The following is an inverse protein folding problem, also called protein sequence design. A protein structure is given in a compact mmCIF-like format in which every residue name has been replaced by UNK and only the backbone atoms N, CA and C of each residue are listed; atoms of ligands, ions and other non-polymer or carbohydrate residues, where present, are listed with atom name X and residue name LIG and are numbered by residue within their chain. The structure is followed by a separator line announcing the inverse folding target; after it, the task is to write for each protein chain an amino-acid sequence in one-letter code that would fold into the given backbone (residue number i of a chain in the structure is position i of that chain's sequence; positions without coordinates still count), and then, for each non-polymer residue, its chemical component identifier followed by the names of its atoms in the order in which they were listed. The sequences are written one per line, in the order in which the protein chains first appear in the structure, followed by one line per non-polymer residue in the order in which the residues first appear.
data_IF_826934724230
#
_entry.id   IF_826934724230
#
_cell.length_a   1.000
_cell.length_b   1.000
_cell.length_c   1.000
_cell.angle_alpha   90.00
_cell.angle_beta   90.00
_cell.angle_gamma   90.00
#
_symmetry.space_group_name_H-M   'P 1'
#
loop_
_entity.id
_entity.type
_entity.pdbx_description
1 polymer ?
#
# COMPACT_ATOMS: atom_id res chain seq x y z
N UNK A 1 -10.50 7.47 9.40
CA UNK A 1 -9.10 8.01 9.57
C UNK A 1 -8.37 7.60 11.08
N UNK A 2 -8.78 8.59 11.49
CA UNK A 2 -8.22 8.68 13.27
C UNK A 2 -8.64 7.38 14.12
N UNK A 3 -9.97 6.72 14.16
CA UNK A 3 -10.56 5.79 14.34
C UNK A 3 -8.67 5.06 14.09
N UNK A 4 -9.40 4.52 12.89
CA UNK A 4 -8.19 3.18 12.47
C UNK A 4 -6.73 3.34 12.98
N UNK A 5 -6.13 4.70 13.17
CA UNK A 5 -4.95 4.99 13.90
C UNK A 5 -4.84 4.87 14.76
N UNK A 6 -5.96 4.70 15.95
CA UNK A 6 -5.94 4.27 17.16
C UNK A 6 -5.88 2.67 17.32
N UNK A 7 -6.62 2.56 16.25
CA UNK A 7 -6.92 0.47 15.83
C UNK A 7 -5.37 0.02 15.81
N UNK A 8 -5.12 0.81 14.81
CA UNK A 8 -3.97 0.33 14.20
C UNK A 8 -2.76 0.14 15.61
N UNK A 9 -2.30 1.36 16.53
CA UNK A 9 -1.78 1.79 17.58
C UNK A 9 -2.28 0.27 18.43
N UNK A 10 -3.13 0.05 18.95
CA UNK A 10 -3.94 -0.68 20.32
C UNK A 10 -3.35 -2.03 19.21
N UNK A 11 -3.14 -2.73 18.25
CA UNK A 11 -2.27 -3.92 17.59
C UNK A 11 -1.12 -4.25 17.83
N UNK A 12 -0.20 -2.57 17.76
CA UNK A 12 1.31 -2.69 17.70
C UNK A 12 1.26 -3.00 19.33
N UNK A 13 0.71 -2.08 20.38
CA UNK A 13 0.65 -2.37 22.04
C UNK A 13 0.48 -3.91 21.63
N UNK A 14 -0.63 -4.77 21.53
CA UNK A 14 -0.60 -6.08 21.70
C UNK A 14 0.09 -6.97 20.87
N UNK A 15 0.89 -6.78 20.55
CA UNK A 15 2.24 -7.35 19.36
C UNK A 15 2.74 -7.88 20.55
N UNK A 16 3.66 -5.86 20.61
CA UNK A 16 4.41 -5.69 21.57
C UNK A 16 4.36 -6.57 23.26
N UNK A 17 3.32 -6.65 23.63
CA UNK A 17 2.79 -7.68 24.94
C UNK A 17 2.52 -8.96 24.64
N UNK A 18 2.44 -9.56 23.61
CA UNK A 18 2.50 -11.33 22.90
C UNK A 18 4.72 -11.13 22.94
N UNK A 19 5.10 -10.09 22.28
CA UNK A 19 6.59 -10.74 22.45
C UNK A 19 7.14 -10.72 23.56
N UNK A 20 6.55 -10.29 24.44
CA UNK A 20 7.21 -10.41 25.66
C UNK A 20 6.92 -11.32 26.45
N UNK A 21 5.71 -11.87 25.97
CA UNK A 21 5.11 -13.43 26.82
C UNK A 21 5.93 -14.61 25.94
N UNK A 22 6.26 -14.77 24.75
CA UNK A 22 6.94 -15.16 23.89
C UNK A 22 8.33 -15.36 24.62
N UNK A 23 9.25 -14.02 24.56
CA UNK A 23 10.36 -14.12 25.59
C UNK A 23 10.30 -14.68 27.52
N UNK A 24 9.33 -14.85 27.73
CA UNK A 24 8.79 -15.77 29.23
C UNK A 24 8.75 -16.82 28.93
N UNK A 25 7.86 -17.59 27.75
CA UNK A 25 7.93 -18.82 27.48
C UNK A 25 9.00 -19.04 27.48
N UNK A 26 9.78 -18.54 26.30
CA UNK A 26 11.02 -19.04 26.30
C UNK A 26 11.96 -19.32 27.29
N UNK A 27 12.24 -18.55 28.26
CA UNK A 27 12.76 -18.59 29.07
C UNK A 27 12.25 -19.51 30.09
N UNK A 28 11.43 -19.57 30.68
CA UNK A 28 11.00 -20.91 30.96
C UNK A 28 11.21 -22.63 30.14
N UNK A 29 11.47 -22.41 28.83
CA UNK A 29 11.42 -23.90 28.18
C UNK A 29 13.21 -24.12 28.90
N UNK A 30 13.84 -22.80 28.41
CA UNK A 30 15.24 -23.07 28.57
C UNK A 30 15.64 -24.05 30.17
N UNK A 31 15.15 -23.08 30.79
CA UNK A 31 15.11 -23.77 32.42
C UNK A 31 14.57 -25.05 32.34
N UNK A 32 13.07 -25.42 32.41
CA UNK A 32 12.72 -26.39 32.53
C UNK A 32 13.64 -27.56 31.23
N UNK A 33 14.14 -27.55 30.20
CA UNK A 33 15.48 -27.97 28.95
C UNK A 33 16.46 -28.55 29.99
N UNK A 34 17.10 -27.44 31.10
CA UNK A 34 18.25 -27.38 31.83
C UNK A 34 17.36 -28.65 33.12
N UNK A 35 16.93 -28.46 33.65
CA UNK A 35 16.22 -29.47 34.60
C UNK A 35 16.14 -30.15 34.16
N UNK A 36 15.99 -30.78 33.56
CA UNK A 36 15.41 -32.25 32.65
C UNK A 36 16.73 -33.08 32.21
N UNK A 37 17.71 -32.44 30.64
CA UNK A 37 19.13 -32.86 31.27
C UNK A 37 19.48 -33.13 32.40
N UNK A 38 19.56 -32.26 33.62
CA UNK A 38 20.45 -32.50 34.50
C UNK A 38 19.56 -34.04 35.15
N UNK A 39 18.38 -34.31 35.50
CA UNK A 39 17.45 -35.57 35.36
C UNK A 39 17.97 -36.68 35.00
N UNK A 40 18.00 -36.23 33.95
CA UNK A 40 18.59 -37.51 32.50
C UNK A 40 20.02 -38.13 33.21
N UNK A 41 20.91 -37.08 33.40
CA UNK A 41 22.35 -37.19 33.72
C UNK A 41 22.34 -38.02 35.48
N UNK A 42 21.21 -37.15 36.43
CA UNK A 42 21.39 -38.13 37.70
C UNK A 42 20.57 -39.30 37.52
N UNK A 43 19.57 -40.01 37.17
CA UNK A 43 18.95 -40.80 36.69
C UNK A 43 20.28 -42.28 36.28
N UNK A 44 21.03 -41.46 35.29
CA UNK A 44 22.44 -42.63 34.66
C UNK A 44 22.91 -42.30 35.60
N UNK A 45 23.13 -42.14 36.65
CA UNK A 45 24.30 -42.31 38.07
C UNK A 45 23.05 -42.85 39.09
N UNK A 46 22.26 -43.19 38.96
CA UNK A 46 21.54 -43.83 40.00
C UNK A 46 21.36 -42.82 41.28
N UNK A 47 21.71 -41.48 40.91
CA UNK A 47 21.30 -40.71 41.61
C UNK A 47 19.62 -39.80 42.06
N UNK A 48 18.75 -40.10 40.74
CA UNK A 48 17.71 -39.56 40.99
C UNK A 48 16.53 -40.19 41.31
N UNK A 49 15.16 -40.31 41.66
CA UNK A 49 14.36 -40.91 41.34
C UNK A 49 13.38 -41.16 39.95
N UNK A 50 13.37 -42.14 39.21
CA UNK A 50 12.16 -41.96 37.93
C UNK A 50 11.25 -41.35 38.09
N UNK A 51 10.48 -41.37 39.31
CA UNK A 51 9.29 -40.04 39.30
C UNK A 51 9.38 -38.71 39.13
N UNK A 52 10.81 -38.11 39.73
CA UNK A 52 11.54 -36.72 39.75
C UNK A 52 11.86 -36.38 38.04
N UNK A 53 12.17 -38.02 37.45
CA UNK A 53 13.02 -37.16 36.10
C UNK A 53 11.55 -37.33 35.06
N UNK A 54 10.44 -38.49 35.38
CA UNK A 54 9.25 -38.17 34.44
C UNK A 54 8.53 -36.76 34.88
N UNK A 55 8.59 -36.60 36.03
CA UNK A 55 7.82 -34.87 36.27
C UNK A 55 8.91 -34.04 35.31
N UNK A 56 9.73 -34.11 35.74
CA UNK A 56 10.72 -32.94 34.86
C UNK A 56 10.52 -32.91 33.39
N UNK A 57 10.65 -33.88 32.72
CA UNK A 57 10.35 -34.46 31.69
C UNK A 57 8.79 -34.05 30.86
N UNK A 58 7.92 -34.05 31.75
CA UNK A 58 6.43 -33.51 31.90
C UNK A 58 6.60 -31.69 31.65
N UNK A 59 6.95 -31.33 32.71
CA UNK A 59 7.94 -30.27 32.92
C UNK A 59 7.99 -29.39 31.18
N UNK A 60 8.92 -29.83 30.74
CA UNK A 60 9.63 -29.76 29.30
C UNK A 60 8.83 -29.20 28.81
N UNK A 61 8.33 -30.96 28.41
CA UNK A 61 6.96 -30.81 27.28
C UNK A 61 6.01 -29.53 27.38
N UNK A 62 5.28 -29.34 28.55
CA UNK A 62 4.90 -28.10 28.92
C UNK A 62 5.05 -26.81 28.28
N UNK A 63 6.37 -26.72 28.86
CA UNK A 63 6.78 -25.15 28.41
C UNK A 63 6.97 -25.12 26.98
N UNK A 64 7.69 -26.22 26.56
CA UNK A 64 7.35 -26.42 24.86
C UNK A 64 6.24 -25.86 24.37
N UNK A 65 5.05 -26.33 24.66
CA UNK A 65 3.71 -26.32 24.50
C UNK A 65 3.50 -24.79 24.49
N UNK A 66 3.49 -24.67 25.68
CA UNK A 66 3.41 -22.78 26.12
C UNK A 66 4.39 -22.15 25.16
N UNK A 67 5.76 -22.06 24.97
CA UNK A 67 6.35 -21.25 23.64
C UNK A 67 5.73 -21.31 22.29
N UNK A 68 5.64 -22.78 22.21
CA UNK A 68 4.54 -23.13 20.92
C UNK A 68 3.68 -22.21 21.07
N UNK A 69 2.33 -22.08 21.76
CA UNK A 69 0.98 -21.42 21.55
C UNK A 69 1.60 -19.92 21.58
N UNK A 70 2.35 -19.74 22.32
CA UNK A 70 2.78 -18.36 22.40
C UNK A 70 3.04 -17.81 21.09
N UNK A 71 4.48 -18.48 20.19
CA UNK A 71 4.64 -18.21 19.00
C UNK A 71 3.20 -18.02 18.23
N UNK A 72 2.14 -19.07 18.07
CA UNK A 72 0.67 -19.10 17.48
C UNK A 72 -0.44 -17.89 17.46
N UNK A 73 -0.20 -17.39 18.95
CA UNK A 73 -0.83 -15.95 19.30
C UNK A 73 0.13 -14.89 18.61
N UNK A 74 1.29 -14.95 18.38
CA UNK A 74 2.25 -13.99 17.68
C UNK A 74 1.56 -13.72 16.41
N UNK A 75 2.01 -14.96 15.41
CA UNK A 75 1.03 -14.92 14.09
C UNK A 75 -0.15 -14.47 13.95
N UNK A 76 -1.71 -14.76 15.18
CA UNK A 76 -2.51 -14.06 15.20
C UNK A 76 -2.20 -12.65 14.95
N UNK A 77 -1.73 -12.02 16.07
CA UNK A 77 -1.49 -10.33 16.04
C UNK A 77 -0.72 -9.69 15.02
N UNK A 78 0.01 -10.58 14.41
CA UNK A 78 0.87 -9.98 13.08
C UNK A 78 -0.34 -9.87 11.83
N UNK A 79 -1.12 -11.13 11.47
CA UNK A 79 -2.22 -10.98 11.00
C UNK A 79 -3.25 -9.83 10.93
N UNK A 80 -3.68 -9.50 12.01
CA UNK A 80 -4.41 -8.57 12.92
C UNK A 80 -4.02 -6.77 12.53
N UNK A 81 -2.30 -6.84 12.56
CA UNK A 81 -1.68 -5.53 12.56
C UNK A 81 -1.75 -5.17 10.76
N UNK A 82 -1.39 -6.47 10.10
CA UNK A 82 -1.75 -6.36 8.51
C UNK A 82 -3.35 -5.81 8.36
N UNK A 83 -3.94 -6.49 8.62
CA UNK A 83 -4.98 -6.21 8.82
C UNK A 83 -5.23 -4.67 8.94
N UNK A 84 -5.42 -3.69 10.24
CA UNK A 84 -5.77 -2.75 10.27
C UNK A 84 -4.48 -1.77 9.71
N UNK A 85 -3.10 -2.20 9.03
CA UNK A 85 -2.48 -1.65 7.88
C UNK A 85 -3.43 -1.42 6.53
N UNK A 86 -3.44 -2.16 6.40
CA UNK A 86 -4.52 -2.49 5.00
C UNK A 86 -5.30 -1.67 4.94
N UNK A 87 -6.37 -1.72 5.93
CA UNK A 87 -7.81 -0.75 6.68
C UNK A 87 -7.30 0.81 6.41
N UNK A 88 -6.11 0.97 6.41
CA UNK A 88 -5.43 2.60 6.72
C UNK A 88 -5.04 2.70 5.46
N UNK A 89 -4.42 1.58 4.22
CA UNK A 89 -4.30 2.04 3.25
C UNK A 89 -5.65 2.13 2.47
N UNK A 90 -6.70 1.52 2.88
CA UNK A 90 -7.65 2.01 1.83
C UNK A 90 -8.40 3.32 2.33
N UNK A 91 -8.47 4.20 3.22
CA UNK A 91 -8.31 5.08 3.58
C UNK A 91 -7.90 6.25 3.38
N UNK A 92 -6.67 6.12 3.16
CA UNK A 92 -5.53 6.86 2.43
C UNK A 92 -6.15 7.16 0.63
N UNK A 93 -6.51 5.99 -0.17
CA UNK A 93 -6.67 5.72 -0.88
C UNK A 93 -8.31 6.84 -1.23
N UNK A 94 -8.97 6.48 -0.24
CA UNK A 94 -10.83 7.13 -0.37
C UNK A 94 -10.54 8.94 -0.11
N UNK A 95 -9.55 9.25 0.80
CA UNK A 95 -9.23 10.22 0.74
C UNK A 95 -8.42 11.30 -0.11
N UNK A 96 -7.43 10.66 -1.09
CA UNK A 96 -6.91 11.03 -2.09
C UNK A 96 -8.04 11.08 -3.54
N UNK A 97 -8.71 9.93 -2.83
CA UNK A 97 -9.88 10.11 -4.83
C UNK A 97 -10.95 11.39 -4.16
N UNK A 98 -10.99 11.98 -3.09
CA UNK A 98 -11.51 13.49 -2.41
C UNK A 98 -11.04 14.72 -3.32
N UNK A 99 -9.45 14.39 -3.82
CA UNK A 99 -8.89 15.67 -4.05
C UNK A 99 -8.56 15.35 -5.71
N UNK A 100 -9.39 16.34 -6.22
CA UNK A 100 -9.12 16.21 -7.75
C UNK A 100 -7.88 16.96 -8.68
N UNK A 101 -6.96 16.76 -8.73
CA UNK A 101 -5.83 17.30 -8.96
C UNK A 101 -5.83 17.19 -10.94
N UNK A 102 -5.40 18.63 -11.63
CA UNK A 102 -4.81 18.12 -13.03
C UNK A 102 -4.12 17.13 -13.66
N UNK A 103 -4.00 16.02 -14.12
CA UNK A 103 -2.62 15.50 -14.16
C UNK A 103 -1.95 15.88 -15.53
N UNK A 104 -2.11 17.09 -16.17
CA UNK A 104 -1.00 17.86 -16.54
C UNK A 104 -1.41 19.29 -16.67
N UNK A 105 -0.19 20.60 -17.12
CA UNK A 105 -0.62 21.49 -16.96
C UNK A 105 -1.72 22.07 -18.09
N UNK A 106 -2.55 22.37 -18.00
CA UNK A 106 -3.98 23.09 -18.70
C UNK A 106 -4.59 24.30 -18.62
N UNK A 107 -5.24 24.52 -19.51
CA UNK A 107 -5.97 25.91 -19.56
C UNK A 107 -7.58 24.75 -19.35
N UNK A 108 -8.31 25.77 -18.62
CA UNK A 108 -9.80 25.54 -18.04
C UNK A 108 -10.86 26.46 -19.08
N UNK A 109 -10.81 25.66 -20.05
CA UNK A 109 -12.10 25.84 -21.34
C UNK A 109 -13.39 26.56 -20.71
N UNK A 110 -13.86 25.01 -19.78
CA UNK A 110 -15.18 25.40 -18.97
C UNK A 110 -15.58 24.85 -17.77
N UNK A 111 -16.39 25.14 -17.30
CA UNK A 111 -16.42 24.87 -15.45
C UNK A 111 -18.08 24.13 -15.85
N UNK A 112 -18.10 22.87 -15.19
CA UNK A 112 -19.51 22.61 -16.10
C UNK A 112 -20.24 22.29 -14.38
N UNK A 113 -19.78 22.68 -13.26
CA UNK A 113 -20.45 22.66 -12.06
C UNK A 113 -19.41 23.53 -11.07
N UNK A 114 -20.67 24.29 -10.25
CA UNK A 114 -20.31 25.18 -9.23
C UNK A 114 -19.97 24.15 -7.69
N UNK A 115 -19.47 24.90 -7.28
CA UNK A 115 -18.89 25.28 -5.70
C UNK A 115 -19.90 24.82 -5.05
N UNK A 116 -20.05 23.57 -4.32
CA UNK A 116 -20.82 23.45 -3.61
C UNK A 116 -21.98 22.60 -4.23
N UNK A 117 -21.77 22.03 -5.57
CA UNK A 117 -22.79 21.05 -6.25
C UNK A 117 -22.51 19.28 -5.55
N UNK A 118 -23.29 18.53 -5.88
CA UNK A 118 -23.33 17.45 -5.25
C UNK A 118 -22.90 16.84 -6.84
N UNK A 119 -21.55 15.75 -7.07
CA UNK A 119 -21.99 15.39 -8.07
C UNK A 119 -21.54 13.67 -8.02
N UNK A 120 -22.17 12.95 -8.96
CA UNK A 120 -21.50 11.37 -8.96
C UNK A 120 -20.48 11.44 -10.12
N UNK A 121 -19.92 10.51 -9.59
CA UNK A 121 -18.71 9.33 -10.17
C UNK A 121 -19.38 9.52 -11.86
N UNK A 122 -18.22 9.92 -12.62
CA UNK A 122 -18.54 9.94 -13.79
C UNK A 122 -19.20 11.34 -14.74
N UNK A 123 -19.62 12.65 -13.85
CA UNK A 123 -19.82 13.92 -14.46
C UNK A 123 -19.03 14.44 -14.37
N UNK A 124 -18.62 14.93 -15.86
CA UNK A 124 -17.45 15.99 -15.78
C UNK A 124 -17.89 17.23 -14.98
N UNK A 125 -16.67 17.78 -14.40
CA UNK A 125 -16.46 19.41 -13.12
C UNK A 125 -16.01 20.15 -14.20
N UNK A 126 -14.83 19.85 -14.61
CA UNK A 126 -14.09 21.12 -15.40
C UNK A 126 -13.85 20.12 -16.71
N UNK A 127 -13.76 20.87 -17.99
CA UNK A 127 -13.27 20.41 -19.36
C UNK A 127 -11.76 21.36 -19.40
N UNK A 128 -10.82 20.61 -19.81
CA UNK A 128 -9.53 21.17 -19.24
C UNK A 128 -8.98 20.79 -20.81
N UNK A 129 -7.84 21.98 -21.24
CA UNK A 129 -7.13 21.70 -22.83
C UNK A 129 -5.34 21.85 -22.49
N UNK A 130 -4.63 20.46 -22.92
CA UNK A 130 -3.11 20.39 -23.05
C UNK A 130 -2.73 21.84 -24.18
N UNK A 131 -2.24 22.77 -23.91
CA UNK A 131 -1.89 23.60 -24.64
C UNK A 131 -0.41 23.52 -25.01
N UNK A 132 0.23 22.20 -24.66
CA UNK A 132 1.58 22.30 -25.45
C UNK A 132 1.05 20.98 -26.88
N UNK A 133 -0.25 20.30 -26.35
CA UNK A 133 -0.45 19.33 -28.03
C UNK A 133 -1.32 19.70 -28.61
N UNK A 134 -1.53 21.16 -29.02
CA UNK A 134 -2.47 22.08 -30.02
C UNK A 134 -1.98 20.66 -31.67
N UNK A 135 -3.22 20.79 -32.12
CA UNK A 135 -3.01 20.25 -33.22
C UNK A 135 -4.48 20.70 -34.53
N UNK A 136 -3.88 21.44 -35.53
CA UNK A 136 -5.24 21.48 -36.39
C UNK A 136 -5.65 20.33 -37.85
N UNK A 137 -7.02 19.99 -37.88
CA UNK A 137 -7.06 19.35 -39.16
C UNK A 137 -7.72 20.32 -40.07
N UNK A 138 -6.88 19.79 -41.33
CA UNK A 138 -7.02 20.73 -42.69
C UNK A 138 -7.48 19.88 -43.64
N UNK A 139 -8.56 20.27 -44.67
CA UNK A 139 -8.75 19.66 -45.56
C UNK A 139 -7.49 19.84 -47.04
N UNK A 140 -7.46 18.75 -47.42
CA UNK A 140 -6.58 19.36 -48.88
C UNK A 140 -7.12 18.76 -50.20
N UNK A 141 -7.20 19.90 -51.06
CA UNK A 141 -7.93 18.99 -52.78
C UNK A 141 -6.39 18.26 -52.67
N UNK A 142 -7.31 17.11 -53.54
CA UNK A 142 -6.35 15.82 -53.87
C UNK A 142 -5.29 16.49 -55.10
N UNK A 143 -5.67 17.53 -55.20
CA UNK A 143 -4.52 17.70 -56.86
C UNK A 143 -3.47 18.34 -56.48
N UNK A 144 -3.20 18.64 -54.40
CA UNK A 144 -1.97 19.06 -53.84
C UNK A 144 -1.20 18.15 -53.02
N UNK A 145 -1.49 17.12 -52.44
CA UNK A 145 -1.83 15.73 -52.03
C UNK A 145 -0.31 15.67 -52.47
N UNK A 146 -0.28 15.37 -53.84
CA UNK A 146 1.29 14.80 -54.13
C UNK A 146 2.30 16.18 -53.57
N UNK A 147 2.34 16.91 -52.73
CA UNK A 147 3.40 17.43 -52.58
C UNK A 147 3.74 17.53 -50.93
N UNK A 148 2.54 16.79 -50.05
CA UNK A 148 2.10 16.66 -48.77
C UNK A 148 2.88 15.71 -48.42
N UNK A 149 4.46 15.71 -47.29
CA UNK A 149 5.10 14.68 -46.58
C UNK A 149 5.04 14.70 -45.10
N UNK A 150 4.82 13.49 -44.67
CA UNK A 150 4.66 13.36 -43.15
C UNK A 150 6.23 14.28 -42.39
N UNK A 151 6.19 15.18 -41.59
CA UNK A 151 7.13 15.84 -41.01
C UNK A 151 7.59 17.30 -41.72
N UNK A 152 6.86 17.42 -42.66
CA UNK A 152 7.20 19.10 -43.40
C UNK A 152 7.02 19.90 -42.53
N UNK A 153 7.52 20.75 -42.80
CA UNK A 153 7.66 22.03 -42.24
C UNK A 153 6.32 22.89 -42.76
N UNK A 154 5.24 23.62 -42.09
CA UNK A 154 4.12 24.21 -42.26
C UNK A 154 4.23 25.46 -41.60
N UNK A 155 3.11 26.60 -42.01
CA UNK A 155 3.46 27.70 -41.71
C UNK A 155 1.75 28.22 -41.41
N UNK A 156 1.20 28.11 -40.18
CA UNK A 156 -0.30 28.39 -39.99
C UNK A 156 -0.77 29.82 -40.01
N UNK A 157 -1.92 30.64 -40.51
CA UNK A 157 -2.49 31.59 -39.91
C UNK A 157 -3.61 31.63 -40.29
N UNK A 158 -3.93 32.61 -38.89
CA UNK A 158 -5.62 32.53 -38.48
C UNK A 158 -5.84 33.75 -39.05
N UNK A 159 -7.32 33.72 -39.56
CA UNK A 159 -7.88 35.04 -39.70
C UNK A 159 -8.50 35.80 -38.84
N UNK A 160 -8.36 35.71 -37.40
CA UNK A 160 -8.10 36.40 -36.44
C UNK A 160 -7.13 36.68 -35.58
N UNK A 161 -5.65 36.16 -36.51
CA UNK A 161 -4.48 36.78 -36.25
C UNK A 161 -3.79 36.89 -37.21
N UNK A 162 -4.03 37.91 -38.59
CA UNK A 162 -3.39 37.85 -39.36
C UNK A 162 -1.63 38.23 -39.15
N UNK A 163 -1.28 38.72 -38.51
CA UNK A 163 0.23 38.87 -38.57
C UNK A 163 0.71 37.98 -38.05
N UNK A 164 0.19 37.29 -37.42
CA UNK A 164 0.87 35.94 -36.59
C UNK A 164 1.09 34.47 -37.14
N UNK A 165 2.07 34.26 -37.38
CA UNK A 165 2.85 32.92 -37.76
C UNK A 165 2.76 31.73 -36.99
N UNK A 166 2.38 30.80 -36.95
CA UNK A 166 2.35 29.31 -36.12
C UNK A 166 3.31 28.30 -37.14
N UNK A 167 4.18 28.19 -36.57
CA UNK A 167 4.92 26.91 -36.96
C UNK A 167 4.72 25.40 -36.75
N UNK A 168 4.49 24.83 -37.82
CA UNK A 168 3.67 23.52 -36.91
C UNK A 168 4.60 22.31 -38.45
N UNK A 169 4.33 21.10 -37.81
CA UNK A 169 4.58 20.05 -38.64
C UNK A 169 3.00 19.02 -38.94
N UNK A 170 3.68 18.75 -40.39
CA UNK A 170 2.35 17.93 -40.83
C UNK A 170 2.86 16.02 -40.22
N UNK A 171 1.44 15.80 -39.39
CA UNK A 171 1.73 14.51 -38.39
C UNK A 171 1.02 13.96 -39.38
N UNK A 172 -0.03 13.71 -40.19
CA UNK A 172 -0.50 12.63 -40.78
C UNK A 172 -1.05 13.06 -42.16
#
# INVERSE_FOLDING_TARGET
KRVAEAELAMAQAALQRIDAEIRSAKANLEYANLMFQRSEKLLSSNAESRSTYDKNRQNMLVAAADFEQAGKRRIEAESTLAKHQAQIAYYNTKLAETRLTAPFDALIVRRNREQGAIVNPGVSILDIVDTSTIWASVWVDETQIAHLQNGLDVDVFFRTLPQQRFGGKICR
#
